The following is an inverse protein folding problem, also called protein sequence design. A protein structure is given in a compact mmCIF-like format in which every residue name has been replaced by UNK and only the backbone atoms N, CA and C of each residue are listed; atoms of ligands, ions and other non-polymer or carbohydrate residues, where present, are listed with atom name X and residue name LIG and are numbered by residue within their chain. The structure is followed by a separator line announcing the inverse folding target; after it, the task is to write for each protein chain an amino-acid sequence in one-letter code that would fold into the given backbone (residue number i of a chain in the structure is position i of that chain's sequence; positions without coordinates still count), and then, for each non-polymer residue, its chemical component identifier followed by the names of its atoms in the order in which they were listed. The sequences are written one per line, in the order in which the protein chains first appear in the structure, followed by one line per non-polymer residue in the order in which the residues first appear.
data_IF_541229581758
#
_entry.id   IF_541229581758
#
_cell.length_a   1.000
_cell.length_b   1.000
_cell.length_c   1.000
_cell.angle_alpha   90.00
_cell.angle_beta   90.00
_cell.angle_gamma   90.00
#
_symmetry.space_group_name_H-M   'P 1'
#
loop_
_entity.id
_entity.type
_entity.pdbx_description
1 polymer ?
#
# COMPACT_ATOMS: atom_id res chain seq x y z
N UNK A 1 8.55 -23.32 9.45
CA UNK A 1 9.40 -22.56 8.21
C UNK A 1 8.93 -21.49 7.45
N UNK A 2 9.91 -20.11 7.71
CA UNK A 2 8.67 -19.54 7.14
C UNK A 2 9.81 -18.85 5.76
N UNK A 3 9.27 -18.68 4.36
CA UNK A 3 10.04 -17.90 3.35
C UNK A 3 9.48 -16.78 3.90
N UNK A 4 10.35 -15.69 3.59
CA UNK A 4 10.16 -14.29 2.97
C UNK A 4 10.71 -13.76 1.56
N UNK A 5 9.30 -13.00 0.87
CA UNK A 5 9.52 -12.72 -0.58
C UNK A 5 9.45 -10.93 -0.07
N UNK A 6 10.77 -10.36 -0.59
CA UNK A 6 11.32 -8.87 -0.59
C UNK A 6 10.36 -8.01 -1.92
N UNK A 7 9.18 -7.45 -1.70
CA UNK A 7 8.47 -6.26 -2.69
C UNK A 7 8.84 -5.07 -2.38
N UNK A 8 10.08 -4.53 -2.45
CA UNK A 8 10.80 -3.49 -2.47
C UNK A 8 9.64 -2.29 -1.42
N UNK A 9 10.44 -1.27 -1.61
CA UNK A 9 9.57 -0.10 -0.67
C UNK A 9 8.26 0.37 -1.42
N UNK A 10 8.58 0.90 -2.95
CA UNK A 10 7.53 1.02 -3.91
C UNK A 10 7.24 0.22 -4.91
N UNK A 11 5.98 0.15 -5.69
CA UNK A 11 5.87 0.16 -7.23
C UNK A 11 7.10 0.21 -7.58
N UNK A 12 7.36 -0.69 -8.70
CA UNK A 12 8.94 -1.44 -9.34
C UNK A 12 8.49 -0.38 -10.11
N UNK A 13 8.29 0.27 -10.79
CA UNK A 13 8.25 1.85 -11.71
C UNK A 13 8.08 2.87 -11.51
N UNK A 14 7.97 3.18 -10.42
CA UNK A 14 8.04 4.45 -9.37
C UNK A 14 9.05 4.94 -8.93
N UNK A 15 9.11 6.54 -8.61
CA UNK A 15 10.49 6.88 -7.67
C UNK A 15 10.10 6.50 -6.40
N UNK A 16 11.12 5.94 -5.75
CA UNK A 16 10.86 6.10 -3.99
C UNK A 16 12.52 6.59 -3.61
N UNK A 17 12.15 6.74 -2.04
CA UNK A 17 13.33 7.52 -1.14
C UNK A 17 14.58 6.66 -1.19
N UNK A 18 15.64 7.44 -1.84
CA UNK A 18 16.51 6.62 -2.19
C UNK A 18 17.58 7.39 -0.63
N UNK A 19 18.64 6.77 0.09
CA UNK A 19 19.68 7.27 0.79
C UNK A 19 20.77 8.02 0.35
N UNK A 20 20.86 9.15 1.38
CA UNK A 20 21.69 10.78 0.63
C UNK A 20 20.73 11.89 0.32
N UNK A 21 19.87 11.21 -0.59
CA UNK A 21 19.30 12.03 -1.49
C UNK A 21 18.03 13.65 -0.78
N UNK A 22 17.92 12.94 0.78
CA UNK A 22 16.96 13.88 2.42
C UNK A 22 17.55 13.44 3.32
N UNK A 23 17.40 14.49 4.05
CA UNK A 23 18.04 14.36 5.58
C UNK A 23 16.83 13.52 6.04
N UNK A 24 15.49 13.60 5.69
CA UNK A 24 14.39 12.73 5.96
C UNK A 24 14.18 11.63 5.31
N UNK A 25 15.13 10.86 4.50
CA UNK A 25 14.59 9.38 3.91
C UNK A 25 13.95 8.64 4.87
N UNK A 26 14.17 8.40 6.71
CA UNK A 26 13.78 7.02 7.48
C UNK A 26 12.58 7.58 7.31
N UNK A 27 12.04 8.66 7.24
CA UNK A 27 10.42 9.06 7.42
C UNK A 27 9.83 8.86 6.00
N UNK A 28 10.43 9.18 4.92
CA UNK A 28 9.88 9.14 3.59
C UNK A 28 9.49 7.86 3.57
N UNK A 29 10.83 6.45 2.85
CA UNK A 29 11.14 5.63 3.19
C UNK A 29 9.81 4.58 3.95
N UNK A 30 9.51 5.12 5.12
CA UNK A 30 8.76 3.96 6.37
C UNK A 30 7.22 4.80 5.13
N UNK A 31 6.89 5.96 5.41
CA UNK A 31 5.69 6.06 4.45
C UNK A 31 5.15 5.55 3.38
N UNK A 32 6.23 5.39 2.46
CA UNK A 32 6.18 4.51 1.56
C UNK A 32 6.21 3.31 1.39
N UNK A 33 6.88 2.31 2.43
CA UNK A 33 6.88 1.10 2.54
C UNK A 33 5.15 0.73 2.99
N UNK A 34 4.74 1.83 4.06
CA UNK A 34 3.12 2.00 4.43
C UNK A 34 2.14 1.73 3.24
N UNK A 35 2.51 3.05 2.09
CA UNK A 35 1.84 2.81 1.50
C UNK A 35 1.95 1.87 0.11
N UNK A 36 2.36 0.94 0.25
CA UNK A 36 2.79 0.35 -0.68
C UNK A 36 2.64 -0.98 -0.10
N UNK A 37 2.13 -1.56 0.89
CA UNK A 37 1.07 -2.58 1.92
C UNK A 37 -0.18 -2.01 1.54
N UNK A 38 -0.58 -1.00 1.90
CA UNK A 38 -2.06 -0.34 1.38
C UNK A 38 -2.61 -0.80 0.44
N UNK A 39 -1.87 -0.37 -0.57
CA UNK A 39 -1.88 -0.50 -1.75
C UNK A 39 -2.26 -2.08 -2.41
N UNK A 40 -1.35 -2.75 -1.96
CA UNK A 40 -1.41 -4.24 -2.01
C UNK A 40 -2.03 -5.11 -1.61
N UNK A 41 -2.42 -4.49 -0.19
CA UNK A 41 -4.62 -4.56 0.42
C UNK A 41 -5.30 -4.50 -0.58
N UNK A 42 -5.32 -3.19 -0.97
CA UNK A 42 -6.02 -2.86 -2.03
C UNK A 42 -6.41 -3.94 -3.02
N UNK A 43 -5.22 -4.26 -3.84
CA UNK A 43 -5.21 -4.82 -4.71
C UNK A 43 -5.98 -6.13 -5.03
N UNK A 44 -4.98 -6.79 -3.37
CA UNK A 44 -5.44 -8.28 -3.27
C UNK A 44 -6.26 -9.07 -1.97
N UNK A 45 -6.44 -7.92 -1.48
CA UNK A 45 -7.16 -8.02 -0.02
C UNK A 45 -6.12 -7.91 1.14
N UNK A 46 -6.50 -8.22 2.36
CA UNK A 46 -5.46 -9.06 3.52
C UNK A 46 -5.08 -9.98 3.40
N UNK A 47 -4.25 -10.16 3.83
CA UNK A 47 -3.13 -11.70 3.98
C UNK A 47 -4.31 -12.06 3.95
N UNK A 48 -4.34 -13.75 3.90
CA UNK A 48 -5.10 -15.12 4.64
C UNK A 48 -4.15 -15.55 5.67
N UNK A 49 -4.62 -16.17 6.56
CA UNK A 49 -4.07 -16.70 8.15
C UNK A 49 -2.24 -17.46 7.55
N UNK A 50 -1.52 -17.77 7.99
CA UNK A 50 -0.07 -18.03 6.95
C UNK A 50 0.99 -17.15 6.29
N UNK A 51 0.13 -16.26 5.65
CA UNK A 51 0.49 -14.99 5.55
C UNK A 51 0.86 -13.74 5.91
N UNK A 52 1.71 -12.81 6.02
CA UNK A 52 2.11 -11.44 6.80
C UNK A 52 2.60 -10.57 5.87
N UNK A 53 1.99 -9.42 5.45
CA UNK A 53 3.00 -8.26 5.00
C UNK A 53 3.41 -7.51 6.57
N UNK A 54 4.91 -7.54 6.13
CA UNK A 54 5.86 -6.72 7.45
C UNK A 54 7.09 -6.04 6.67
N UNK A 55 7.03 -5.03 7.67
CA UNK A 55 8.27 -4.02 7.29
C UNK A 55 9.92 -4.83 7.63
N UNK A 56 10.48 -4.75 6.61
CA UNK A 56 11.80 -5.70 6.86
C UNK A 56 13.00 -4.31 6.65
N UNK A 57 13.78 -4.68 7.61
CA UNK A 57 15.17 -3.86 8.17
C UNK A 57 16.07 -4.25 7.32
N UNK A 58 17.21 -3.00 6.70
CA UNK A 58 17.93 -3.64 5.92
C UNK A 58 18.64 -2.62 6.16
N UNK A 59 20.11 -3.31 6.99
CA UNK A 59 21.16 -2.23 7.38
C UNK A 59 22.49 -2.74 6.68
N UNK A 60 22.92 -1.52 6.23
CA UNK A 60 24.40 -1.23 5.13
C UNK A 60 24.97 -0.71 5.56
N UNK A 61 26.19 -0.39 5.25
CA UNK A 61 27.37 0.10 5.18
C UNK A 61 27.00 2.24 5.28
N UNK A 62 25.62 2.04 4.15
CA UNK A 62 25.32 3.70 4.06
C UNK A 62 23.90 4.25 4.48
N UNK A 63 23.11 2.95 5.23
CA UNK A 63 22.41 3.59 6.55
C UNK A 63 21.66 1.97 6.50
N UNK A 64 20.57 2.86 7.27
CA UNK A 64 19.48 1.35 6.90
C UNK A 64 17.97 2.33 6.17
N UNK A 65 17.69 1.50 5.20
CA UNK A 65 16.29 1.60 4.80
C UNK A 65 15.60 0.25 4.80
N UNK A 66 14.47 0.85 4.75
CA UNK A 66 13.12 -0.23 4.85
C UNK A 66 12.39 -1.17 3.57
N UNK A 67 11.95 -2.00 3.68
CA UNK A 67 11.25 -2.52 2.25
C UNK A 67 10.03 -3.47 2.88
N UNK A 68 9.18 -4.10 1.94
CA UNK A 68 7.85 -4.31 2.62
C UNK A 68 8.17 -6.17 2.00
N UNK A 69 8.06 -6.83 3.00
CA UNK A 69 8.13 -8.34 3.01
C UNK A 69 7.16 -8.87 3.09
N UNK A 70 6.44 -10.25 2.14
CA UNK A 70 5.77 -11.28 2.60
C UNK A 70 5.96 -12.43 3.30
N UNK A 71 6.01 -12.59 4.77
CA UNK A 71 6.37 -13.92 5.31
C UNK A 71 5.04 -14.67 5.00
N UNK A 72 5.64 -16.00 4.70
CA UNK A 72 4.66 -16.79 3.81
C UNK A 72 5.41 -18.25 5.03
N UNK A 73 4.15 -19.07 5.74
CA UNK A 73 4.34 -20.21 6.97
C UNK A 73 4.08 -21.52 5.61
N UNK A 74 5.29 -21.97 5.01
CA UNK A 74 5.20 -23.01 4.37
C UNK A 74 4.09 -24.35 4.57
N UNK A 75 3.83 -24.41 6.26
CA UNK A 75 3.09 -25.74 6.46
C UNK A 75 1.84 -25.12 5.99
N UNK A 76 1.42 -23.54 6.30
CA UNK A 76 -0.13 -23.10 5.83
C UNK A 76 -0.24 -23.11 4.73
N UNK A 77 1.13 -22.79 3.31
CA UNK A 77 0.95 -22.69 2.03
C UNK A 77 0.69 -24.20 1.64
N UNK A 78 0.85 -25.51 2.58
CA UNK A 78 0.85 -27.16 1.63
C UNK A 78 -0.44 -26.81 2.55
N UNK A 79 -1.60 -26.37 3.52
CA UNK A 79 -3.02 -26.95 3.69
C UNK A 79 -3.74 -26.16 3.52
N UNK A 80 -3.44 -24.90 2.84
CA UNK A 80 -4.40 -24.02 2.18
C UNK A 80 -4.40 -23.39 1.30
N UNK A 81 -4.78 -23.91 0.21
CA UNK A 81 -4.62 -23.09 -1.39
C UNK A 81 -4.31 -21.91 -1.48
N UNK A 82 -5.83 -21.01 -0.58
CA UNK A 82 -5.28 -19.22 -0.45
C UNK A 82 -4.33 -18.75 -0.08
N UNK A 83 -3.20 -19.76 0.92
CA UNK A 83 -1.80 -18.96 1.09
C UNK A 83 -1.03 -19.00 -0.03
N UNK A 84 -1.29 -20.30 -0.74
CA UNK A 84 -0.13 -19.80 -1.79
C UNK A 84 -0.40 -19.63 -3.11
N UNK A 85 -2.37 -19.52 -3.70
CA UNK A 85 -2.53 -18.57 -4.53
C UNK A 85 -2.50 -16.72 -4.18
N UNK A 86 -2.50 -16.77 -2.69
CA UNK A 86 -2.06 -15.47 -2.37
C UNK A 86 -0.28 -14.78 -2.40
N UNK A 87 0.21 -15.63 -2.59
CA UNK A 87 1.63 -15.15 -2.31
C UNK A 87 1.90 -15.33 -3.89
N UNK A 88 1.60 -16.28 -4.44
CA UNK A 88 1.40 -16.19 -6.05
C UNK A 88 0.97 -14.93 -6.83
N UNK A 89 -0.10 -14.41 -6.09
CA UNK A 89 -0.57 -13.21 -6.66
C UNK A 89 0.38 -12.04 -6.34
N UNK A 90 0.54 -11.79 -5.07
CA UNK A 90 1.50 -10.80 -4.51
C UNK A 90 2.92 -10.77 -4.87
N UNK A 91 3.55 -11.92 -5.37
CA UNK A 91 5.39 -12.37 -5.29
C UNK A 91 5.96 -11.05 -6.58
N UNK A 92 5.08 -10.53 -7.31
CA UNK A 92 5.66 -9.59 -8.10
C UNK A 92 5.09 -8.02 -7.96
N UNK A 93 4.68 -7.98 -6.79
CA UNK A 93 4.07 -6.33 -6.31
C UNK A 93 3.06 -5.53 -6.97
N UNK A 94 3.20 -4.54 -7.28
CA UNK A 94 2.75 -3.34 -7.69
C UNK A 94 3.58 -2.89 -9.18
N UNK A 95 3.46 -2.41 -10.33
CA UNK A 95 3.83 -2.06 -11.12
C UNK A 95 4.28 -0.39 -10.99
N UNK A 96 3.10 0.06 -10.61
CA UNK A 96 2.55 1.79 -10.45
C UNK A 96 1.87 1.81 -9.40
N UNK A 97 2.05 3.39 -8.51
CA UNK A 97 1.03 3.44 -7.29
C UNK A 97 -0.90 3.75 -8.30
N UNK A 98 -0.78 3.97 -9.39
CA UNK A 98 -2.24 3.92 -9.80
C UNK A 98 -3.22 2.78 -10.11
N UNK A 99 -2.54 1.26 -10.29
CA UNK A 99 -3.20 0.08 -9.86
C UNK A 99 -3.62 -0.13 -8.86
N UNK A 100 -3.74 0.43 -7.49
CA UNK A 100 -4.19 0.48 -6.59
C UNK A 100 -5.36 2.04 -6.04
N UNK A 101 -5.60 2.50 -7.19
CA UNK A 101 -5.71 4.37 -6.82
C UNK A 101 -5.36 5.13 -6.03
N UNK A 102 -3.80 4.29 -6.03
CA UNK A 102 -3.04 5.87 -4.88
C UNK A 102 -2.20 6.72 -6.04
N UNK A 103 -2.17 8.06 -5.22
CA UNK A 103 -1.14 8.83 -5.88
C UNK A 103 0.05 8.05 -4.88
N UNK A 104 1.28 8.73 -5.45
CA UNK A 104 2.55 8.49 -5.09
C UNK A 104 2.83 9.55 -3.73
N UNK A 105 2.63 8.70 -2.65
CA UNK A 105 3.30 9.33 -1.34
C UNK A 105 3.70 10.61 -1.23
N UNK A 106 5.27 10.33 -1.94
CA UNK A 106 6.07 11.24 -2.02
C UNK A 106 6.23 11.72 -3.30
N UNK A 107 6.52 12.75 -3.97
CA UNK A 107 6.90 13.48 -5.25
C UNK A 107 8.39 14.18 -5.21
N UNK A 108 9.39 12.96 -5.76
CA UNK A 108 10.53 13.43 -6.17
C UNK A 108 10.83 14.20 -7.39
N UNK A 109 11.38 15.23 -7.30
CA UNK A 109 12.06 15.86 -8.40
C UNK A 109 13.71 16.34 -8.34
N UNK A 110 14.49 16.13 -9.70
CA UNK A 110 15.99 16.64 -9.56
C UNK A 110 16.27 17.76 -8.70
N UNK A 111 17.35 17.53 -7.84
CA UNK A 111 17.51 18.81 -7.10
C UNK A 111 16.76 19.74 -6.00
N UNK A 112 15.29 19.13 -6.04
CA UNK A 112 14.39 19.54 -5.44
C UNK A 112 13.71 18.94 -3.84
N UNK A 113 13.47 19.41 -2.76
CA UNK A 113 12.84 18.69 -1.68
C UNK A 113 12.18 18.06 -2.11
N UNK A 114 11.64 16.93 -1.51
CA UNK A 114 10.55 15.92 -1.52
C UNK A 114 9.36 16.56 -1.27
N UNK A 115 8.12 16.46 -1.97
CA UNK A 115 6.92 17.22 -1.87
C UNK A 115 5.97 15.67 -1.18
N UNK A 116 5.58 16.24 -0.31
CA UNK A 116 4.62 15.43 0.70
C UNK A 116 3.31 15.97 0.77
N UNK A 117 2.33 15.04 0.38
CA UNK A 117 0.77 15.94 0.35
C UNK A 117 -0.17 15.78 1.22
N UNK A 118 0.55 14.41 1.97
CA UNK A 118 -0.55 13.46 2.61
C UNK A 118 0.95 12.39 3.54
N UNK A 119 1.03 13.35 4.98
CA UNK A 119 2.29 12.43 5.60
C UNK A 119 1.99 11.56 6.61
N UNK A 120 0.51 11.23 6.43
CA UNK A 120 -0.21 9.73 7.47
C UNK A 120 -0.72 9.09 6.54
N UNK A 121 -0.24 7.56 6.59
CA UNK A 121 -1.31 6.39 5.66
C UNK A 121 -2.78 6.66 5.95
N UNK A 122 -3.48 6.90 6.87
CA UNK A 122 -4.77 7.13 6.99
C UNK A 122 -4.63 7.83 5.84
N UNK A 123 -4.52 9.47 5.87
CA UNK A 123 -4.93 10.55 5.07
C UNK A 123 -4.73 9.63 3.52
N UNK A 124 -3.68 9.19 3.47
CA UNK A 124 -3.48 8.52 2.16
C UNK A 124 -4.93 7.30 1.82
N UNK A 125 -4.84 6.32 2.59
CA UNK A 125 -5.43 5.59 2.42
C UNK A 125 -7.39 6.01 1.89
N UNK A 126 -7.72 7.41 3.21
CA UNK A 126 -9.28 7.95 2.98
C UNK A 126 -8.88 8.52 1.33
N UNK A 127 -7.89 9.22 1.21
CA UNK A 127 -7.55 9.33 -0.72
C UNK A 127 -8.51 8.75 -1.60
N UNK A 128 -7.93 7.39 -1.29
CA UNK A 128 -7.75 6.01 -2.23
C UNK A 128 -9.21 6.12 -1.82
N UNK A 129 -10.18 6.03 -1.01
CA UNK A 129 -11.20 5.40 -0.73
C UNK A 129 -12.15 6.23 -1.60
N UNK A 130 -11.86 7.83 -1.87
CA UNK A 130 -12.61 9.01 -1.90
C UNK A 130 -12.68 8.19 -3.47
N UNK A 131 -11.19 8.14 -4.14
CA UNK A 131 -11.11 7.78 -5.61
C UNK A 131 -12.17 7.24 -5.98
N UNK A 132 -11.90 5.69 -5.40
CA UNK A 132 -12.13 4.63 -5.69
C UNK A 132 -14.33 4.45 -5.29
N UNK A 133 -14.55 5.73 -4.49
CA UNK A 133 -15.79 5.49 -4.34
C UNK A 133 -17.27 5.33 -5.16
N UNK A 134 -18.36 4.25 -4.86
CA UNK A 134 -19.38 4.55 -5.61
C UNK A 134 -20.31 5.87 -5.81
N UNK A 135 -21.13 6.28 -6.99
CA UNK A 135 -21.63 6.93 -7.01
C UNK A 135 -23.02 7.02 -6.46
N UNK A 136 -23.61 7.84 -6.07
CA UNK A 136 -25.22 8.27 -5.56
C UNK A 136 -25.67 7.10 -5.96
N UNK A 137 -25.85 6.76 -6.96
CA UNK A 137 -26.70 5.32 -7.09
C UNK A 137 -25.85 4.37 -7.02
N UNK A 138 -25.03 3.85 -5.89
CA UNK A 138 -23.75 2.89 -5.19
C UNK A 138 -23.22 2.16 -6.45
N UNK A 139 -23.24 2.63 -7.53
CA UNK A 139 -22.27 2.34 -8.62
C UNK A 139 -20.75 2.50 -9.18
N UNK A 140 -19.79 1.56 -9.30
CA UNK A 140 -18.84 1.85 -9.39
C UNK A 140 -18.71 2.30 -10.53
N UNK A 141 -17.73 4.01 -10.81
CA UNK A 141 -17.46 3.92 -12.22
C UNK A 141 -17.02 2.84 -13.02
N UNK A 142 -15.69 2.41 -12.11
CA UNK A 142 -14.84 1.36 -12.94
C UNK A 142 -14.95 -0.38 -12.37
N UNK A 143 -15.23 -0.97 -12.98
CA UNK A 143 -15.55 -2.30 -12.39
C UNK A 143 -14.30 -2.58 -11.12
N UNK A 144 -13.02 -2.61 -11.35
CA UNK A 144 -12.02 -2.59 -10.51
C UNK A 144 -12.36 -1.75 -9.50
N UNK A 145 -12.60 -0.62 -9.01
CA UNK A 145 -12.47 0.29 -7.91
C UNK A 145 -13.89 -0.53 -6.76
N UNK A 146 -14.58 -1.06 -7.32
CA UNK A 146 -15.47 -1.57 -6.11
C UNK A 146 -14.00 -2.53 -5.28
N UNK A 147 -13.51 -3.52 -6.27
CA UNK A 147 -12.95 -4.61 -5.01
C UNK A 147 -11.98 -3.93 -4.66
N UNK A 148 -10.90 -2.62 -4.71
CA UNK A 148 -10.51 -2.05 -3.87
C UNK A 148 -11.19 -0.97 -3.01
N UNK A 149 -11.87 -0.46 -3.05
CA UNK A 149 -12.82 0.29 -2.44
C UNK A 149 -13.49 -0.88 -0.82
N UNK A 150 -13.96 -2.11 -1.59
CA UNK A 150 -14.00 -3.23 -0.76
C UNK A 150 -12.86 -3.73 0.35
N UNK A 151 -12.07 -3.87 -0.01
CA UNK A 151 -10.65 -3.87 0.27
C UNK A 151 -10.18 -3.36 1.13
N UNK A 152 -9.96 -1.77 0.99
CA UNK A 152 -9.39 -0.87 1.32
C UNK A 152 -10.82 -0.09 2.94
N UNK A 153 -11.80 -0.60 2.88
CA UNK A 153 -13.02 -0.35 3.59
C UNK A 153 -12.68 -1.49 4.90
N UNK A 154 -12.81 -2.58 4.65
CA UNK A 154 -12.28 -3.81 5.34
C UNK A 154 -11.27 -4.03 5.98
N UNK A 155 -10.02 -3.33 5.60
CA UNK A 155 -8.72 -3.25 6.00
C UNK A 155 -8.69 -1.91 6.98
N UNK A 156 -9.23 -0.76 6.71
CA UNK A 156 -9.42 0.30 7.03
C UNK A 156 -10.26 0.98 7.64
N UNK A 157 -11.25 1.01 8.36
CA UNK A 157 -12.79 1.08 8.89
C UNK A 157 -12.31 2.45 9.32
N UNK A 158 -11.39 2.74 10.09
CA UNK A 158 -11.04 3.96 10.34
C UNK A 158 -11.15 5.10 9.13
N UNK A 159 -10.76 4.86 8.52
CA UNK A 159 -9.73 6.06 6.84
C UNK A 159 -11.32 5.62 5.98
N UNK A 160 -12.31 4.57 5.33
CA UNK A 160 -13.37 4.46 5.38
C UNK A 160 -14.27 5.61 6.31
N UNK A 161 -14.44 5.76 6.98
CA UNK A 161 -15.38 6.85 8.30
C UNK A 161 -15.02 7.72 8.00
N UNK A 162 -13.99 8.45 7.89
CA UNK A 162 -13.10 9.50 7.49
C UNK A 162 -13.71 9.91 6.52
N UNK A 163 -13.36 9.10 4.96
CA UNK A 163 -14.11 9.40 3.63
C UNK A 163 -15.49 9.17 3.52
N UNK A 164 -16.65 8.64 4.36
CA UNK A 164 -17.94 9.11 4.29
C UNK A 164 -17.99 10.49 5.26
N UNK A 165 -17.25 10.94 5.92
CA UNK A 165 -17.64 12.15 6.73
C UNK A 165 -17.33 13.06 5.75
N UNK A 166 -16.29 13.17 5.17
CA UNK A 166 -15.75 14.06 4.03
C UNK A 166 -17.03 14.30 3.05
N UNK A 167 -17.96 13.13 2.41
CA UNK A 167 -18.60 13.00 1.82
C UNK A 167 -19.90 14.15 2.23
N UNK A 168 -19.84 13.37 3.64
CA UNK A 168 -21.71 14.15 3.93
C UNK A 168 -21.28 15.50 3.82
N UNK A 169 -19.95 16.68 4.42
CA UNK A 169 -19.63 17.60 4.81
C UNK A 169 -20.04 18.55 2.97
N UNK A 170 -19.43 17.82 2.13
CA UNK A 170 -19.73 18.26 0.79
C UNK A 170 -20.75 18.20 -0.15
N UNK A 171 -21.84 16.99 0.88
CA UNK A 171 -23.20 17.43 0.41
C UNK A 171 -24.32 17.94 1.31
N UNK A 172 -23.85 18.82 2.27
CA UNK A 172 -24.57 19.53 2.82
C UNK A 172 -24.26 21.08 2.38
#
# INVERSE_FOLDING_TARGET
MSDIIDLGGAPANEDCAQLGHTPDFERLNRLEVAANRAALIARFGVPPDGCVLKTLTNRHDFGVYYTLGLSVDAGAARRDARVAAYAEAVQDGLATWTEACFAAPVRYADSEPPIVERDRINAIVTGALLATRPGPDGRFAVPDFETLHRNLAAAYPASAKAANAFLQEISA
#
